data_IF_194356965317
#
_entry.id   IF_194356965317
#
_cell.length_a   1.000
_cell.length_b   1.000
_cell.length_c   1.000
_cell.angle_alpha   90.00
_cell.angle_beta   90.00
_cell.angle_gamma   90.00
#
_symmetry.space_group_name_H-M   'P 1'
#
loop_
_entity.id
_entity.type
_entity.pdbx_description
1 polymer ?
#
# COMPACT_ATOMS: atom_id res chain seq x y z
N UNK A 1 12.38 -5.09 -8.41
CA UNK A 1 13.52 -5.29 -7.91
C UNK A 1 13.42 -4.33 -7.07
N UNK A 2 14.09 -5.05 -5.18
CA UNK A 2 14.13 -4.07 -4.34
C UNK A 2 16.01 -4.14 -3.57
N UNK A 3 15.87 -2.80 -3.87
CA UNK A 3 17.89 -2.70 -3.43
C UNK A 3 17.89 -2.18 -1.91
N UNK A 4 18.10 -2.53 -1.14
CA UNK A 4 18.68 -2.84 0.62
C UNK A 4 20.28 -2.59 0.65
N UNK A 5 20.33 -1.58 1.03
CA UNK A 5 21.76 -0.63 1.18
C UNK A 5 21.45 -0.78 2.95
N UNK A 6 22.09 -1.05 3.40
CA UNK A 6 22.54 -1.51 5.16
C UNK A 6 23.74 -0.66 5.65
N UNK A 7 23.86 0.42 6.31
CA UNK A 7 24.81 0.74 6.83
C UNK A 7 25.88 0.42 7.74
N UNK A 8 27.28 -0.20 7.02
CA UNK A 8 28.50 -0.20 7.73
C UNK A 8 29.59 -0.87 6.70
N UNK A 9 29.09 -1.74 6.09
CA UNK A 9 29.55 -2.07 4.74
C UNK A 9 29.02 -2.14 3.55
N UNK A 10 29.43 -1.45 2.62
CA UNK A 10 28.49 -1.53 0.89
C UNK A 10 28.50 -2.76 0.63
N UNK A 11 27.09 -3.21 1.21
CA UNK A 11 26.48 -4.67 0.43
C UNK A 11 25.33 -4.75 0.23
N UNK A 12 25.22 -5.26 -0.88
CA UNK A 12 24.16 -5.35 -1.41
C UNK A 12 23.29 -6.49 -1.72
N UNK A 13 22.01 -6.43 -1.06
CA UNK A 13 21.60 -7.27 -0.99
C UNK A 13 20.19 -7.58 -2.16
N UNK A 14 20.08 -8.44 -3.20
CA UNK A 14 18.92 -8.50 -3.79
C UNK A 14 18.51 -9.60 -3.63
N UNK A 15 16.96 -9.46 -3.91
CA UNK A 15 15.80 -10.41 -3.76
C UNK A 15 15.11 -11.08 -4.92
N UNK A 16 15.12 -11.66 -5.74
CA UNK A 16 14.05 -12.00 -7.25
C UNK A 16 12.88 -11.45 -7.36
N UNK A 17 12.43 -10.08 -7.45
CA UNK A 17 11.23 -10.40 -8.08
C UNK A 17 10.58 -10.62 -9.74
N UNK A 18 9.10 -10.45 -9.75
CA UNK A 18 8.14 -11.14 -10.48
C UNK A 18 8.83 -10.75 -11.72
N UNK A 19 9.29 -9.63 -12.04
CA UNK A 19 9.72 -9.67 -13.41
C UNK A 19 11.57 -9.37 -13.46
N UNK A 20 11.86 -9.71 -12.82
CA UNK A 20 13.48 -10.17 -12.92
C UNK A 20 13.41 -11.72 -13.45
N UNK A 21 14.73 -10.96 -14.44
CA UNK A 21 14.97 -12.28 -14.99
C UNK A 21 15.94 -13.05 -14.53
N UNK A 22 17.01 -12.98 -13.92
CA UNK A 22 17.85 -13.00 -13.09
C UNK A 22 17.34 -14.00 -12.40
N UNK A 23 17.25 -15.71 -12.42
CA UNK A 23 16.64 -16.65 -11.85
C UNK A 23 18.17 -16.93 -10.62
N UNK A 24 19.22 -16.48 -10.75
CA UNK A 24 20.36 -17.13 -9.61
C UNK A 24 19.99 -16.39 -8.24
N UNK A 25 18.89 -14.86 -8.31
CA UNK A 25 18.31 -14.15 -6.89
C UNK A 25 17.60 -15.37 -6.38
N UNK A 26 17.79 -15.20 -4.65
CA UNK A 26 17.19 -15.72 -3.77
C UNK A 26 15.64 -15.13 -4.19
N UNK A 27 14.35 -15.90 -3.60
CA UNK A 27 13.26 -15.15 -3.49
C UNK A 27 13.11 -14.64 -2.32
N UNK A 28 13.88 -15.30 -1.31
CA UNK A 28 13.53 -14.18 0.02
C UNK A 28 15.28 -14.54 0.72
N UNK A 29 15.65 -13.47 1.50
CA UNK A 29 16.67 -13.12 2.20
C UNK A 29 16.95 -13.06 3.41
N UNK A 30 17.32 -13.91 4.36
CA UNK A 30 17.53 -13.31 5.82
C UNK A 30 18.99 -13.18 6.08
N UNK A 31 18.56 -11.07 6.51
CA UNK A 31 20.11 -10.76 7.22
C UNK A 31 20.02 -10.98 8.88
N UNK A 32 20.80 -11.18 9.52
CA UNK A 32 21.12 -11.17 11.19
C UNK A 32 22.16 -10.02 11.34
N UNK A 33 21.70 -9.21 11.96
CA UNK A 33 22.03 -7.73 12.45
C UNK A 33 21.85 -7.98 14.26
N UNK A 34 22.71 -8.86 14.88
CA UNK A 34 22.06 -9.02 16.30
C UNK A 34 22.05 -7.43 17.23
N UNK A 35 21.03 -7.69 17.84
CA UNK A 35 19.62 -8.19 18.15
C UNK A 35 18.54 -8.77 17.12
N UNK A 36 19.14 -7.96 16.11
CA UNK A 36 17.67 -7.92 14.94
C UNK A 36 17.73 -8.96 13.77
N UNK A 37 16.83 -9.52 13.57
CA UNK A 37 16.81 -10.19 12.23
C UNK A 37 15.76 -9.69 11.09
N UNK A 38 16.12 -9.39 10.06
CA UNK A 38 15.43 -8.54 9.11
C UNK A 38 15.38 -9.71 7.38
N UNK A 39 14.21 -9.87 7.95
CA UNK A 39 13.28 -10.29 6.48
C UNK A 39 13.64 -9.28 4.99
N UNK A 40 14.61 -9.83 4.24
CA UNK A 40 13.99 -9.43 2.47
C UNK A 40 12.74 -10.24 1.50
N UNK A 41 11.92 -9.89 1.01
CA UNK A 41 11.03 -10.52 0.29
C UNK A 41 10.45 -9.42 -0.63
N UNK A 42 10.24 -10.04 -2.21
CA UNK A 42 9.51 -9.11 -3.19
C UNK A 42 7.86 -8.51 -2.55
N UNK A 43 7.17 -9.60 -1.97
CA UNK A 43 6.27 -9.38 -1.63
C UNK A 43 4.44 -9.74 -2.80
N UNK A 44 5.38 -10.25 -3.78
CA UNK A 44 4.76 -10.69 -5.07
C UNK A 44 4.17 -12.43 -4.85
N UNK A 45 5.06 -13.01 -4.02
CA UNK A 45 4.35 -14.21 -2.86
C UNK A 45 3.51 -14.40 -2.11
N UNK A 46 2.92 -13.48 -1.82
CA UNK A 46 1.97 -13.39 -0.74
C UNK A 46 0.51 -12.60 -1.26
N UNK A 47 -0.43 -13.57 -0.90
CA UNK A 47 -1.72 -13.59 -1.01
C UNK A 47 -2.70 -13.32 -0.22
N UNK A 48 -3.23 -12.28 -0.01
CA UNK A 48 -3.58 -11.13 -1.08
C UNK A 48 -2.24 -10.40 -1.11
N UNK A 49 -2.60 -9.09 -2.12
CA UNK A 49 -1.36 -8.50 -1.72
C UNK A 49 -1.36 -7.55 -0.80
N UNK A 50 -0.56 -6.83 -0.01
CA UNK A 50 -0.55 -6.13 1.29
C UNK A 50 -1.05 -6.84 2.50
N UNK A 51 -1.77 -7.65 2.03
CA UNK A 51 -2.34 -8.30 3.85
C UNK A 51 -1.60 -8.73 4.82
N UNK A 52 -1.69 -7.78 6.00
CA UNK A 52 -1.11 -7.69 7.25
C UNK A 52 -1.34 -8.98 7.37
N UNK A 53 -2.03 -9.64 7.90
CA UNK A 53 -2.03 -11.35 8.38
C UNK A 53 -1.25 -12.32 7.66
N UNK A 54 -1.45 -12.21 6.47
CA UNK A 54 -0.43 -12.76 5.67
C UNK A 54 1.17 -12.62 5.58
N UNK A 55 1.34 -11.64 5.58
CA UNK A 55 2.80 -10.79 5.70
C UNK A 55 3.46 -11.35 7.26
N UNK A 56 2.71 -11.03 7.96
CA UNK A 56 2.96 -11.82 9.65
C UNK A 56 2.92 -12.68 10.39
N UNK A 57 2.19 -13.84 9.01
CA UNK A 57 2.73 -15.46 8.70
C UNK A 57 3.40 -15.91 8.06
N UNK A 58 4.13 -14.91 6.92
CA UNK A 58 5.45 -15.17 6.68
C UNK A 58 6.49 -14.87 7.64
N UNK A 59 6.52 -13.27 8.18
CA UNK A 59 7.64 -13.27 8.66
C UNK A 59 7.38 -13.71 10.26
N UNK A 60 6.42 -14.61 10.56
CA UNK A 60 6.44 -15.89 11.84
C UNK A 60 7.28 -16.98 11.16
N UNK A 61 6.57 -17.59 10.11
CA UNK A 61 7.79 -18.45 9.73
C UNK A 61 9.08 -18.14 9.98
N UNK A 62 9.63 -17.05 9.04
CA UNK A 62 11.02 -17.46 8.70
C UNK A 62 11.76 -16.33 10.12
N UNK A 63 10.92 -16.53 11.22
CA UNK A 63 11.46 -15.80 12.31
C UNK A 63 12.11 -14.44 12.03
N UNK A 64 11.37 -13.45 11.73
CA UNK A 64 11.62 -11.95 11.60
C UNK A 64 11.33 -11.56 12.05
N UNK A 65 12.04 -9.78 12.93
CA UNK A 65 11.55 -9.10 13.79
C UNK A 65 11.33 -7.78 12.90
N UNK A 66 12.09 -7.57 11.52
CA UNK A 66 11.30 -6.93 10.27
C UNK A 66 11.66 -7.27 9.43
N UNK A 67 10.20 -7.22 8.92
CA UNK A 67 10.22 -8.10 7.04
C UNK A 67 10.14 -6.36 6.05
N UNK A 68 10.83 -6.35 5.19
CA UNK A 68 11.43 -5.86 4.23
C UNK A 68 10.00 -6.28 2.59
N UNK A 69 9.32 -5.55 2.68
CA UNK A 69 8.19 -6.24 1.36
C UNK A 69 8.36 -4.89 0.22
N UNK A 70 7.86 -5.64 -0.91
CA UNK A 70 7.65 -4.72 -2.16
C UNK A 70 6.42 -4.84 -2.81
N UNK A 71 6.30 -4.90 -3.73
CA UNK A 71 4.99 -5.64 -4.77
C UNK A 71 3.94 -4.28 -4.96
N UNK A 72 3.45 -3.89 -3.93
CA UNK A 72 2.59 -3.05 -3.77
C UNK A 72 2.87 -1.11 -4.35
N UNK A 73 3.90 -1.02 -4.32
CA UNK A 73 4.33 -0.10 -4.92
C UNK A 73 3.79 1.58 -4.55
N UNK A 74 3.88 0.73 -2.86
CA UNK A 74 3.22 2.02 -2.02
C UNK A 74 4.07 2.34 -1.03
N UNK A 75 4.33 2.99 -0.16
CA UNK A 75 4.92 3.14 0.77
C UNK A 75 4.28 3.17 1.97
N UNK A 76 4.78 2.11 2.61
CA UNK A 76 3.92 1.56 4.14
C UNK A 76 5.01 1.10 4.85
N UNK A 77 4.82 1.93 6.09
CA UNK A 77 5.85 1.46 7.26
C UNK A 77 4.59 1.11 8.76
N UNK A 78 4.54 0.44 9.68
CA UNK A 78 3.76 -0.27 10.57
C UNK A 78 4.86 -1.14 11.42
N UNK A 79 3.51 -1.30 13.09
CA UNK A 79 4.16 -2.35 13.62
C UNK A 79 3.09 -3.22 13.85
N UNK A 80 3.18 -4.69 13.90
CA UNK A 80 1.79 -5.07 13.87
C UNK A 80 2.53 -7.01 14.45
N UNK A 81 1.96 -7.22 15.62
CA UNK A 81 1.65 -8.47 16.38
C UNK A 81 3.65 -8.34 16.87
N UNK A 82 3.91 -7.02 17.22
CA UNK A 82 5.63 -6.75 18.09
C UNK A 82 6.59 -7.41 17.13
N UNK A 83 5.90 -7.01 15.62
CA UNK A 83 7.31 -7.23 14.49
C UNK A 83 6.63 -5.73 13.77
N UNK A 84 8.11 -5.22 12.68
CA UNK A 84 7.94 -4.05 12.08
C UNK A 84 7.99 -4.58 10.68
N UNK A 85 7.08 -4.03 9.90
CA UNK A 85 6.86 -4.23 8.71
C UNK A 85 7.24 -3.10 7.79
N UNK A 86 7.80 -2.88 6.98
CA UNK A 86 8.46 -1.77 5.96
C UNK A 86 8.26 -1.86 4.13
N UNK A 87 7.33 -1.69 3.83
CA UNK A 87 7.59 -1.60 1.91
C UNK A 87 8.23 -0.21 1.62
N UNK A 88 9.15 0.06 1.18
CA UNK A 88 9.67 2.02 0.75
C UNK A 88 9.00 1.99 -0.57
N UNK A 89 8.19 1.21 -1.18
CA UNK A 89 7.61 1.62 -1.97
C UNK A 89 8.37 1.62 -3.71
N UNK A 90 8.45 2.53 -4.98
CA UNK A 90 8.53 1.91 -5.85
C UNK A 90 9.55 3.25 -5.92
N UNK A 91 10.73 3.35 -6.28
CA UNK A 91 11.98 4.13 -6.40
C UNK A 91 11.56 5.24 -7.93
N UNK A 92 11.13 4.45 -8.56
CA UNK A 92 11.01 5.13 -9.87
C UNK A 92 9.69 5.44 -10.53
N UNK A 93 8.83 5.48 -8.71
CA UNK A 93 7.19 5.95 -9.22
C UNK A 93 6.60 4.96 -10.03
N UNK A 94 6.93 3.43 -10.37
CA UNK A 94 6.37 2.20 -11.76
C UNK A 94 5.15 2.27 -11.53
N UNK A 95 4.10 2.41 -12.06
CA UNK A 95 2.89 1.70 -11.94
C UNK A 95 2.57 -0.08 -11.56
N UNK A 96 1.91 0.09 -11.08
CA UNK A 96 1.54 -1.50 -10.54
C UNK A 96 -0.23 -1.56 -11.04
N UNK A 97 -0.83 -2.63 -11.06
CA UNK A 97 -2.33 -3.16 -11.00
C UNK A 97 -3.07 -3.03 -9.83
N UNK A 98 -2.53 -3.24 -8.50
CA UNK A 98 -2.82 -3.37 -7.44
C UNK A 98 -3.23 -1.43 -6.54
N UNK A 99 -3.15 -0.95 -7.35
CA UNK A 99 -3.34 1.01 -7.51
C UNK A 99 -5.16 0.50 -7.34
N UNK A 100 -5.07 0.96 -5.99
CA UNK A 100 -6.63 1.35 -4.82
C UNK A 100 -6.68 2.62 -6.61
N UNK A 101 -8.07 1.79 -7.27
CA UNK A 101 -8.89 2.37 -8.18
C UNK A 101 -9.20 3.80 -6.97
N UNK A 102 -9.51 4.83 -7.71
CA UNK A 102 -10.01 6.51 -7.12
C UNK A 102 -11.78 5.58 -7.49
N UNK A 103 -12.74 5.21 -6.06
CA UNK A 103 -13.53 4.61 -5.86
C UNK A 103 -14.16 6.26 -5.68
N UNK A 104 -14.48 6.80 -6.62
CA UNK A 104 -15.45 7.74 -6.53
C UNK A 104 -16.81 7.35 -6.14
N UNK A 105 -16.71 7.76 -4.66
CA UNK A 105 -18.11 7.19 -4.06
C UNK A 105 -19.50 7.01 -4.88
N UNK A 106 -20.16 6.54 -5.16
CA UNK A 106 -21.38 6.82 -6.13
C UNK A 106 -21.91 7.66 -5.15
N UNK A 107 -22.31 9.34 -5.74
CA UNK A 107 -22.77 9.81 -5.39
C UNK A 107 -24.17 9.65 -5.30
N UNK A 108 -24.38 9.56 -3.69
CA UNK A 108 -25.93 9.03 -2.94
C UNK A 108 -26.07 10.33 -2.50
N UNK A 109 -26.61 11.50 -3.05
CA UNK A 109 -27.28 12.81 -2.50
C UNK A 109 -28.30 12.38 -1.60
N UNK A 110 -27.92 13.17 -0.28
CA UNK A 110 -29.06 13.19 0.52
C UNK A 110 -29.35 12.87 1.91
N UNK A 111 -28.40 13.70 2.87
CA UNK A 111 -29.28 14.06 3.95
C UNK A 111 -28.92 13.06 5.58
N UNK A 112 -28.46 14.16 6.38
CA UNK A 112 -28.61 13.82 8.14
C UNK A 112 -28.89 14.89 8.57
N UNK A 113 -30.12 15.22 8.19
CA UNK A 113 -30.69 15.80 9.22
C UNK A 113 -31.26 15.41 10.55
N UNK A 114 -30.84 16.40 11.71
CA UNK A 114 -31.18 15.60 13.05
C UNK A 114 -33.43 14.92 13.60
N UNK A 115 -33.13 14.01 14.43
CA UNK A 115 -34.30 13.89 15.15
C UNK A 115 -35.35 14.44 15.61
N UNK A 116 -36.47 14.42 15.04
CA UNK A 116 -37.26 14.13 16.26
C UNK A 116 -38.90 14.41 16.35
N UNK A 117 -39.71 13.15 15.81
CA UNK A 117 -41.28 13.14 16.28
C UNK A 117 -42.61 13.14 15.00
N UNK A 118 -43.26 12.15 15.87
CA UNK A 118 -44.91 11.89 15.80
C UNK A 118 -45.09 11.04 14.42
N UNK A 119 -45.72 9.91 14.67
CA UNK A 119 -47.42 9.33 14.56
C UNK A 119 -47.49 8.50 12.92
N UNK A 120 -47.98 7.68 13.14
CA UNK A 120 -48.78 6.79 11.97
C UNK A 120 -50.16 7.62 11.53
N UNK A 121 -50.89 6.67 10.52
CA UNK A 121 -50.44 5.72 9.99
C UNK A 121 -51.20 5.30 8.60
N UNK A 122 -51.11 4.41 7.93
CA UNK A 122 -52.14 3.75 6.86
C UNK A 122 -52.28 4.44 5.17
N UNK A 123 -52.44 3.01 4.64
CA UNK A 123 -53.12 2.68 2.92
C UNK A 123 -51.95 3.37 1.96
N UNK A 124 -52.40 3.16 0.76
CA UNK A 124 -52.80 1.17 0.40
C UNK A 124 -52.67 1.33 -1.84
N UNK A 125 -52.21 0.67 -2.48
CA UNK A 125 -52.99 0.21 -3.91
C UNK A 125 -51.85 1.05 -4.25
N UNK A 126 -51.18 0.43 -5.51
CA UNK A 126 -51.21 -0.23 -7.07
C UNK A 126 -51.26 0.72 -7.68
N UNK A 127 -50.78 0.41 -9.02
CA UNK A 127 -50.88 -0.42 -9.96
C UNK A 127 -49.96 -0.31 -11.41
N UNK A 128 -49.56 -0.86 -11.91
CA UNK A 128 -49.62 -1.05 -13.66
C UNK A 128 -48.98 0.17 -14.34
N UNK A 129 -48.69 0.53 -15.79
CA UNK A 129 -47.93 -0.78 -16.55
C UNK A 129 -47.44 0.01 -17.40
N UNK A 130 -46.17 -0.80 -18.39
CA UNK A 130 -46.14 -0.76 -19.95
C UNK A 130 -45.87 0.50 -20.90
N UNK A 131 -45.27 0.71 -21.57
CA UNK A 131 -44.78 -0.01 -22.66
C UNK A 131 -43.62 0.30 -23.41
N UNK A 132 -42.88 -0.44 -24.11
CA UNK A 132 -42.09 -0.44 -25.09
C UNK A 132 -42.19 0.08 -26.60
N UNK A 133 -41.17 0.22 -27.10
CA UNK A 133 -41.20 0.02 -29.00
C UNK A 133 -41.35 1.93 -29.81
N UNK A 134 -40.00 1.84 -30.18
CA UNK A 134 -40.24 1.56 -31.82
C UNK A 134 -38.55 2.18 -32.15
N UNK A 135 -38.09 1.12 -33.13
CA UNK A 135 -37.15 1.44 -34.34
C UNK A 135 -37.18 2.16 -35.70
N UNK A 136 -36.24 3.12 -36.06
CA UNK A 136 -36.15 3.35 -37.12
C UNK A 136 -35.11 3.92 -37.49
N UNK A 137 -33.86 3.37 -38.67
CA UNK A 137 -32.66 4.19 -39.17
C UNK A 137 -32.71 5.27 -39.68
N UNK A 138 -31.91 6.24 -39.59
CA UNK A 138 -30.81 7.09 -40.71
C UNK A 138 -29.42 7.00 -40.99
N UNK A 139 -28.95 6.88 -42.04
CA UNK A 139 -27.10 7.05 -42.10
C UNK A 139 -26.88 8.45 -42.07
N UNK A 140 -25.27 8.94 -41.85
CA UNK A 140 -24.55 9.54 -42.07
C UNK A 140 -24.00 10.46 -40.89
N UNK A 141 -22.49 10.09 -40.66
CA UNK A 141 -21.75 10.58 -39.75
C UNK A 141 -21.75 12.38 -39.67
N UNK A 142 -21.30 12.61 -38.72
CA UNK A 142 -19.81 12.69 -38.53
C UNK A 142 -19.85 13.11 -36.94
N UNK A 143 -18.19 12.42 -36.61
CA UNK A 143 -17.62 12.63 -35.38
C UNK A 143 -16.56 13.70 -35.52
N UNK A 144 -15.83 14.06 -34.28
CA UNK A 144 -16.70 14.61 -33.17
C UNK A 144 -15.97 16.29 -32.85
N UNK A 145 -17.03 16.97 -31.51
CA UNK A 145 -16.46 18.12 -31.36
C UNK A 145 -15.87 17.66 -29.43
N UNK A 146 -15.05 17.08 -29.14
CA UNK A 146 -14.68 17.19 -27.60
C UNK A 146 -14.75 18.15 -27.77
N UNK A 147 -15.28 19.14 -26.06
CA UNK A 147 -15.35 19.62 -25.07
C UNK A 147 -13.66 20.06 -25.06
N UNK A 148 -13.19 20.70 -25.39
CA UNK A 148 -11.97 21.14 -25.13
C UNK A 148 -11.65 21.55 -23.85
N UNK A 149 -11.19 21.01 -22.48
CA UNK A 149 -10.82 21.41 -21.08
C UNK A 149 -9.35 21.59 -21.84
N UNK A 150 -9.02 22.93 -21.55
CA UNK A 150 -8.07 23.48 -21.13
C UNK A 150 -6.28 23.03 -20.81
N UNK A 151 -5.60 22.65 -21.47
CA UNK A 151 -4.29 21.78 -21.09
C UNK A 151 -4.40 21.95 -19.86
N UNK A 152 -4.24 23.13 -18.49
CA UNK A 152 -4.10 23.77 -17.68
C UNK A 152 -4.61 23.47 -16.29
N UNK A 153 -6.14 22.95 -16.80
CA UNK A 153 -7.38 23.02 -15.42
C UNK A 153 -7.30 21.10 -15.75
N UNK A 154 -6.91 20.43 -16.42
CA UNK A 154 -6.29 18.76 -16.26
C UNK A 154 -5.18 18.90 -15.16
N UNK A 155 -3.88 19.95 -15.47
CA UNK A 155 -2.80 19.54 -14.60
C UNK A 155 -3.05 20.25 -12.99
N UNK A 156 -3.83 21.01 -13.18
CA UNK A 156 -4.49 21.71 -11.59
C UNK A 156 -5.19 20.20 -10.64
N UNK A 157 -5.48 19.54 -11.23
CA UNK A 157 -6.79 18.45 -10.87
C UNK A 157 -6.00 17.03 -11.45
N UNK A 158 -4.48 17.29 -11.66
CA UNK A 158 -4.17 15.92 -11.70
C UNK A 158 -4.50 15.38 -9.85
N UNK A 159 -5.43 14.52 -9.68
CA UNK A 159 -4.97 12.99 -9.06
C UNK A 159 -4.08 12.38 -9.58
N UNK A 160 -2.98 12.37 -9.11
CA UNK A 160 -1.70 11.68 -9.08
C UNK A 160 -2.12 9.92 -9.48
N UNK A 161 -2.50 9.86 -10.85
CA UNK A 161 -2.60 8.15 -11.07
C UNK A 161 -2.10 7.92 -10.97
N UNK A 162 -0.52 8.08 -10.22
CA UNK A 162 0.68 7.24 -10.20
C UNK A 162 1.01 7.34 -8.88
N UNK A 163 1.69 6.04 -8.63
CA UNK A 163 2.52 5.85 -7.11
C UNK A 163 3.51 6.73 -7.25
N UNK A 164 3.46 7.59 -6.53
CA UNK A 164 4.33 8.36 -6.01
C UNK A 164 6.31 8.00 -5.48
N UNK A 165 7.35 8.00 -6.38
CA UNK A 165 8.39 7.21 -6.13
C UNK A 165 8.91 7.61 -4.87
N UNK A 166 9.41 6.65 -4.58
CA UNK A 166 9.64 6.40 -3.00
C UNK A 166 10.86 5.36 -2.60
N UNK A 167 11.83 5.63 -1.62
CA UNK A 167 12.65 4.86 -1.17
C UNK A 167 12.99 5.15 0.25
N UNK A 168 13.37 4.00 1.11
CA UNK A 168 13.71 3.98 2.33
C UNK A 168 15.32 3.97 2.83
N UNK A 169 15.70 4.78 3.95
CA UNK A 169 16.91 4.54 4.47
C UNK A 169 16.90 3.89 5.68
N UNK A 170 17.32 3.15 6.29
CA UNK A 170 17.17 2.51 7.53
C UNK A 170 18.87 2.39 8.00
N UNK A 171 18.57 3.11 9.68
CA UNK A 171 19.72 3.38 9.88
C UNK A 171 19.63 1.90 11.14
N UNK A 172 20.40 1.34 11.65
CA UNK A 172 20.36 0.49 12.62
C UNK A 172 21.05 0.22 13.85
N UNK A 173 20.72 0.59 15.36
CA UNK A 173 21.46 0.93 16.47
C UNK A 173 20.92 -0.17 17.33
N UNK A 174 21.44 -1.83 17.30
CA UNK A 174 21.12 -2.51 18.39
C UNK A 174 19.88 -2.94 18.00
N UNK A 175 18.55 -2.51 19.06
CA UNK A 175 17.49 -3.03 19.05
C UNK A 175 16.52 -2.01 18.41
N UNK A 176 17.27 -0.68 18.12
CA UNK A 176 16.23 0.53 17.24
C UNK A 176 16.73 0.60 16.05
N UNK A 177 15.38 0.75 15.11
CA UNK A 177 15.96 0.84 13.75
C UNK A 177 14.97 2.29 13.82
N UNK A 178 15.76 3.22 12.87
CA UNK A 178 15.78 4.98 12.65
C UNK A 178 15.36 4.48 10.75
N UNK A 179 14.03 4.77 10.52
CA UNK A 179 13.26 4.77 9.16
C UNK A 179 13.33 6.14 8.73
N UNK A 180 14.48 6.58 7.60
CA UNK A 180 14.51 7.77 6.90
C UNK A 180 13.48 7.67 5.17
N UNK A 181 12.52 8.00 5.20
CA UNK A 181 11.02 7.99 3.95
C UNK A 181 11.66 8.99 3.09
N UNK A 182 12.09 8.70 2.08
CA UNK A 182 12.44 9.48 0.41
C UNK A 182 11.19 9.47 -0.09
N UNK A 183 10.09 10.62 -0.69
CA UNK A 183 8.95 10.66 -1.17
C UNK A 183 8.98 11.52 -2.04
N UNK A 184 9.06 11.58 -3.43
CA UNK A 184 9.39 13.04 -4.35
C UNK A 184 7.91 13.39 -4.68
N UNK A 185 7.13 14.52 -4.31
CA UNK A 185 6.07 15.39 -4.25
C UNK A 185 6.16 16.51 -4.71
N UNK A 186 5.38 16.51 -5.85
CA UNK A 186 5.30 17.85 -7.18
C UNK A 186 6.72 18.26 -7.27
N UNK A 187 7.62 17.12 -7.80
CA UNK A 187 9.08 17.53 -7.72
C UNK A 187 10.18 18.18 -6.51
N UNK A 188 9.41 18.18 -5.15
CA UNK A 188 10.06 17.96 -4.06
C UNK A 188 10.52 16.93 -3.43
N UNK A 189 11.61 16.74 -2.87
CA UNK A 189 12.04 15.62 -2.03
C UNK A 189 11.26 15.98 -0.40
N UNK A 190 10.02 15.32 -0.71
CA UNK A 190 9.56 15.27 1.17
C UNK A 190 10.48 13.86 2.12
N UNK A 191 10.98 14.40 3.17
CA UNK A 191 11.40 13.32 4.27
C UNK A 191 10.48 12.82 5.43
N UNK A 192 10.40 11.99 5.62
CA UNK A 192 9.43 11.43 7.02
C UNK A 192 10.40 10.52 7.85
N UNK A 193 10.74 10.88 9.13
CA UNK A 193 11.33 10.06 9.54
C UNK A 193 10.64 8.56 10.90
N UNK A 194 10.68 8.32 10.82
CA UNK A 194 9.82 6.74 11.59
C UNK A 194 11.13 6.02 12.38
N UNK A 195 10.84 5.87 13.72
CA UNK A 195 11.71 5.17 14.55
C UNK A 195 10.65 3.91 15.45
N UNK A 196 11.43 2.80 15.23
CA UNK A 196 11.07 1.59 15.48
C UNK A 196 11.98 0.77 16.79
N UNK A 197 11.27 0.51 17.75
CA UNK A 197 12.31 -0.32 19.14
C UNK A 197 11.99 -1.73 18.94
N UNK A 198 12.73 -2.74 19.18
CA UNK A 198 12.22 -3.87 18.81
C UNK A 198 11.95 -4.34 20.30
N UNK A 199 10.84 -4.76 21.03
CA UNK A 199 10.17 -4.95 22.36
C UNK A 199 11.38 -6.02 23.10
N UNK A 200 12.08 -5.39 23.90
CA UNK A 200 12.96 -6.37 24.95
C UNK A 200 11.51 -7.75 25.38
N UNK A 201 12.19 -8.93 24.95
CA UNK A 201 11.09 -9.85 25.93
C UNK A 201 11.88 -9.68 27.32
N UNK A 202 11.26 -9.45 28.28
CA UNK A 202 11.55 -9.67 29.69
C UNK A 202 11.16 -11.00 30.18
N UNK A 203 12.44 -11.50 30.43
CA UNK A 203 11.97 -13.17 31.04
C UNK A 203 11.87 -12.86 32.53
N UNK A 204 10.45 -13.29 33.06
CA UNK A 204 10.46 -13.01 33.92
C UNK A 204 11.03 -13.60 34.98
N UNK A 205 11.54 -13.71 35.83
CA UNK A 205 12.95 -14.19 36.34
C UNK A 205 12.37 -15.50 36.98
N UNK A 206 13.66 -16.42 36.81
CA UNK A 206 14.34 -17.36 37.21
C UNK A 206 14.79 -17.04 38.91
N UNK A 207 13.92 -17.16 39.62
CA UNK A 207 14.36 -17.17 41.12
C UNK A 207 14.97 -18.14 41.42
N UNK A 208 16.22 -18.41 41.22
CA UNK A 208 17.33 -19.24 42.03
C UNK A 208 17.01 -19.52 43.13
N UNK A 209 16.41 -20.80 43.70
CA UNK A 209 16.36 -21.17 44.77
C UNK A 209 17.31 -21.92 45.24
N UNK A 210 18.22 -21.68 46.19
CA UNK A 210 19.96 -22.20 47.15
C UNK A 210 18.77 -23.60 47.14
#
# INVERSE_FOLDING_TARGET
>A
MLVLVIGNFCEIHLVKGDYDENRRLPALLILHYPPLRIGVIHGHQVIPAGDRAALSSLARSMDVDVLLSGYTHQFEAYAYEGRFFINPGSATGAWTTDMPLPVTPPETAANKETVKKEDAPLADKHTEEVTEKSDAKNEAAPKPSEPQLTDEELAAKSVQMGTTPSFALLDIQGAVVVIYVYQLIDGDVKVEKLEYRKPTVEVPGTSEST
#
